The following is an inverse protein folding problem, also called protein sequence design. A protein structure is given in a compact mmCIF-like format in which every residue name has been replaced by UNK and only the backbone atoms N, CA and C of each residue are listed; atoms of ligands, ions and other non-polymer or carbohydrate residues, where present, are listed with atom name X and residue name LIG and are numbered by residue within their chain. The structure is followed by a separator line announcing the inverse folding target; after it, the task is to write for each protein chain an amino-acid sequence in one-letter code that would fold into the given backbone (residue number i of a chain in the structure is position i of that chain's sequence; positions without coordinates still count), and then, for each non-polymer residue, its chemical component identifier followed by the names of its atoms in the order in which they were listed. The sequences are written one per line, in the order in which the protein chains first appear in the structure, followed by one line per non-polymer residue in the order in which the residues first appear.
data_IF_787755691373
#
_entry.id   IF_787755691373
#
_cell.length_a   1.000
_cell.length_b   1.000
_cell.length_c   1.000
_cell.angle_alpha   90.00
_cell.angle_beta   90.00
_cell.angle_gamma   90.00
#
_symmetry.space_group_name_H-M   'P 1'
#
loop_
_entity.id
_entity.type
_entity.pdbx_description
1 polymer ?
#
# COMPACT_ATOMS: atom_id res chain seq x y z
N UNK A 1 4.56 -18.50 -10.98
CA UNK A 1 5.28 -18.27 -9.67
C UNK A 1 5.39 -16.80 -9.28
N UNK A 2 4.74 -16.44 -8.29
CA UNK A 2 5.04 -14.71 -7.43
C UNK A 2 5.56 -15.20 -6.64
N UNK A 3 6.66 -14.48 -6.52
CA UNK A 3 8.06 -14.29 -5.42
C UNK A 3 7.77 -12.65 -5.17
N UNK A 4 6.43 -12.25 -4.21
CA UNK A 4 5.92 -11.23 -3.83
C UNK A 4 4.97 -11.38 -2.34
N UNK A 5 5.20 -10.15 -2.19
CA UNK A 5 3.90 -10.11 -0.66
C UNK A 5 2.18 -11.14 -0.93
N UNK A 6 1.80 -11.49 0.01
CA UNK A 6 0.65 -12.42 -0.47
C UNK A 6 -0.54 -11.99 -0.67
N UNK A 7 -1.29 -11.03 -0.21
CA UNK A 7 -1.77 -9.86 -0.91
C UNK A 7 -1.61 -9.42 -2.41
N UNK A 8 -0.37 -9.40 -3.15
CA UNK A 8 -0.37 -9.18 -4.57
C UNK A 8 -0.93 -10.74 -5.49
N UNK A 9 -0.69 -11.78 -4.63
CA UNK A 9 -1.07 -13.09 -4.86
C UNK A 9 -2.73 -12.90 -5.39
N UNK A 10 -3.45 -12.53 -3.85
CA UNK A 10 -4.77 -12.59 -3.94
C UNK A 10 -5.45 -11.50 -5.04
N UNK A 11 -4.95 -9.78 -5.25
CA UNK A 11 -5.43 -9.43 -6.09
C UNK A 11 -5.14 -9.81 -7.21
N UNK A 12 -4.49 -10.82 -7.80
CA UNK A 12 -3.71 -11.23 -9.45
C UNK A 12 -5.18 -11.83 -9.29
N UNK A 13 -5.21 -12.90 -8.07
CA UNK A 13 -6.85 -14.11 -8.35
C UNK A 13 -7.69 -13.14 -8.29
N UNK A 14 -8.11 -12.11 -7.89
CA UNK A 14 -9.65 -11.74 -7.75
C UNK A 14 -9.98 -10.57 -9.27
N UNK A 15 -8.90 -10.40 -10.04
CA UNK A 15 -8.73 -9.14 -11.03
C UNK A 15 -8.61 -10.26 -12.12
N UNK A 16 -8.08 -11.65 -11.84
CA UNK A 16 -8.41 -12.60 -13.15
C UNK A 16 -9.05 -12.60 -13.53
N UNK A 17 -9.24 -12.67 -15.19
CA UNK A 17 -10.76 -13.34 -15.58
C UNK A 17 -10.43 -15.33 -15.71
N UNK A 18 -9.25 -15.17 -15.74
CA UNK A 18 -9.07 -16.92 -15.82
C UNK A 18 -8.87 -17.33 -14.86
N UNK A 19 -8.54 -18.81 -14.51
CA UNK A 19 -8.39 -19.42 -12.92
C UNK A 19 -6.54 -19.38 -13.11
N UNK A 20 -6.19 -18.60 -12.64
CA UNK A 20 -4.76 -18.86 -12.54
C UNK A 20 -4.62 -20.21 -11.16
N UNK A 21 -3.58 -20.98 -11.50
CA UNK A 21 -3.07 -21.72 -10.77
C UNK A 21 -1.92 -21.15 -10.32
N UNK A 22 -1.57 -20.19 -9.13
CA UNK A 22 -0.96 -19.40 -8.46
C UNK A 22 -0.41 -20.13 -7.52
N UNK A 23 1.47 -20.60 -7.77
CA UNK A 23 2.15 -21.75 -6.73
C UNK A 23 3.18 -20.52 -6.33
N UNK A 24 3.34 -20.04 -4.89
CA UNK A 24 4.56 -19.44 -4.41
C UNK A 24 4.58 -19.28 -2.73
N UNK A 25 5.58 -18.62 -2.45
CA UNK A 25 5.89 -18.88 -1.09
C UNK A 25 5.04 -17.75 -0.90
N UNK A 26 4.47 -17.63 0.14
CA UNK A 26 3.86 -16.74 0.87
C UNK A 26 4.76 -16.04 1.80
N UNK A 27 4.97 -14.59 1.83
CA UNK A 27 5.92 -13.89 2.65
C UNK A 27 4.68 -12.48 3.36
N UNK A 28 3.98 -12.93 4.43
CA UNK A 28 3.54 -11.96 4.67
C UNK A 28 3.92 -10.83 5.73
N UNK A 29 3.76 -9.41 5.09
CA UNK A 29 4.18 -8.79 5.60
C UNK A 29 2.97 -8.20 6.69
N UNK A 30 3.59 -8.46 8.29
CA UNK A 30 3.31 -7.82 9.48
C UNK A 30 2.86 -6.37 9.59
N UNK A 31 3.57 -5.25 8.96
CA UNK A 31 3.01 -4.18 9.25
C UNK A 31 1.47 -3.71 8.39
N UNK A 32 1.81 -4.27 6.87
CA UNK A 32 0.89 -4.37 6.25
C UNK A 32 -0.92 -5.14 6.71
N UNK A 33 -0.40 -5.94 7.67
CA UNK A 33 -1.73 -6.63 8.42
C UNK A 33 -2.22 -5.81 9.37
N UNK A 34 -1.34 -5.06 9.86
CA UNK A 34 -2.10 -4.20 11.00
C UNK A 34 -3.17 -3.77 10.67
N UNK A 35 -3.50 -2.76 9.71
CA UNK A 35 -4.76 -2.35 9.07
C UNK A 35 -5.93 -3.33 8.53
N UNK A 36 -7.09 -3.41 9.77
CA UNK A 36 -8.05 -4.19 9.46
C UNK A 36 -9.36 -3.33 9.27
N UNK A 37 -10.25 -3.75 9.14
CA UNK A 37 -11.66 -3.15 8.28
C UNK A 37 -12.18 -2.26 9.61
N UNK A 38 -12.15 -2.56 11.14
CA UNK A 38 -12.45 -1.84 11.95
C UNK A 38 -11.97 -0.18 12.39
N UNK A 39 -10.66 -1.17 12.23
CA UNK A 39 -9.28 0.26 12.22
C UNK A 39 -9.60 1.46 11.13
N UNK A 40 -9.88 1.04 9.31
CA UNK A 40 -10.51 1.85 8.62
C UNK A 40 -11.43 2.71 8.78
N UNK A 41 -12.84 1.80 9.88
CA UNK A 41 -14.08 2.48 10.15
C UNK A 41 -13.60 3.67 11.20
N UNK A 42 -12.94 3.10 12.16
CA UNK A 42 -12.61 4.39 13.26
C UNK A 42 -12.03 5.45 12.51
N UNK A 43 -10.97 5.46 11.63
CA UNK A 43 -9.97 6.32 11.14
C UNK A 43 -11.02 7.18 10.61
N UNK A 44 -11.96 6.81 9.98
CA UNK A 44 -13.00 7.35 8.77
C UNK A 44 -14.24 7.95 10.05
N UNK A 45 -14.36 7.71 10.83
CA UNK A 45 -15.59 8.56 11.23
C UNK A 45 -15.13 9.39 12.64
N UNK A 46 -13.96 8.78 13.40
CA UNK A 46 -13.15 9.86 14.16
C UNK A 46 -11.64 9.54 14.29
N UNK A 47 -10.73 10.58 13.46
CA UNK A 47 -9.51 9.83 13.54
C UNK A 47 -9.05 10.15 14.77
N UNK A 48 -8.22 9.79 15.48
CA UNK A 48 -6.95 10.03 16.37
C UNK A 48 -5.97 11.04 16.00
N UNK A 49 -5.69 11.48 16.74
CA UNK A 49 -4.70 12.22 16.78
C UNK A 49 -3.42 12.20 15.83
N UNK A 50 -3.11 10.95 16.66
CA UNK A 50 -2.28 9.98 16.10
C UNK A 50 -1.94 9.29 14.88
N UNK A 51 -2.92 9.36 13.99
CA UNK A 51 -3.53 9.04 12.42
C UNK A 51 -3.61 9.89 11.53
N UNK A 52 -3.56 11.41 12.40
CA UNK A 52 -3.17 12.38 11.23
C UNK A 52 -1.74 12.62 11.45
N UNK A 53 -1.35 12.57 9.51
CA UNK A 53 -0.02 12.09 9.29
C UNK A 53 0.37 13.99 8.98
N UNK A 54 1.47 14.72 9.96
CA UNK A 54 1.62 15.73 9.89
C UNK A 54 2.71 15.69 9.51
N UNK A 55 3.38 16.32 8.86
CA UNK A 55 5.22 16.43 8.15
C UNK A 55 5.25 18.23 7.98
N UNK A 56 6.85 18.49 8.28
CA UNK A 56 6.71 20.08 7.74
C UNK A 56 7.37 20.12 6.01
N UNK A 57 6.65 21.56 6.31
CA UNK A 57 6.82 22.41 4.96
C UNK A 57 7.87 21.69 3.91
N UNK A 58 9.20 22.32 4.77
CA UNK A 58 10.67 21.94 3.98
C UNK A 58 11.03 20.29 3.42
N UNK A 59 10.13 19.78 4.26
CA UNK A 59 10.19 17.92 4.02
C UNK A 59 9.27 17.60 2.63
N UNK A 60 8.27 18.44 2.79
CA UNK A 60 7.38 17.87 1.51
C UNK A 60 7.43 18.55 0.53
N UNK A 61 8.32 19.84 0.16
CA UNK A 61 8.19 19.99 -0.76
C UNK A 61 10.00 19.29 -1.26
N UNK A 62 10.78 18.87 -0.63
CA UNK A 62 11.95 18.25 -0.93
C UNK A 62 11.37 17.03 -1.21
N UNK A 63 10.47 16.57 -0.78
CA UNK A 63 10.25 15.09 -1.55
C UNK A 63 9.21 15.17 -2.77
N UNK A 64 8.44 16.07 -2.65
CA UNK A 64 7.40 16.36 -3.95
C UNK A 64 8.04 16.25 -4.70
N UNK A 65 9.77 17.32 -5.23
CA UNK A 65 10.45 17.61 -6.23
C UNK A 65 10.99 15.95 -6.76
N UNK A 66 11.76 15.27 -5.70
CA UNK A 66 11.90 13.52 -5.99
C UNK A 66 10.63 12.78 -6.74
N UNK A 67 9.98 12.56 -5.98
CA UNK A 67 8.55 12.63 -6.59
C UNK A 67 8.17 12.96 -8.48
N UNK A 68 8.19 14.19 -8.39
CA UNK A 68 7.86 14.98 -9.58
C UNK A 68 8.98 14.32 -10.73
N UNK A 69 10.25 14.43 -10.72
CA UNK A 69 11.18 13.87 -11.46
C UNK A 69 10.81 12.34 -11.71
N UNK A 70 10.98 11.71 -10.64
CA UNK A 70 10.39 10.05 -10.56
C UNK A 70 9.30 10.13 -11.69
N UNK A 71 8.22 10.58 -11.72
CA UNK A 71 7.05 10.57 -12.75
C UNK A 71 7.49 11.21 -14.36
N UNK A 72 8.21 12.50 -14.23
CA UNK A 72 8.82 12.87 -15.75
C UNK A 72 9.77 11.83 -16.35
N UNK A 73 10.48 11.17 -15.44
CA UNK A 73 11.45 10.06 -15.91
C UNK A 73 10.91 8.41 -16.20
N UNK A 74 9.69 8.45 -15.84
CA UNK A 74 9.06 6.62 -16.02
C UNK A 74 7.94 6.92 -17.78
N UNK A 75 7.15 8.58 -18.00
CA UNK A 75 6.97 8.37 -19.16
C UNK A 75 7.96 8.20 -20.53
#
# INVERSE_FOLDING_TARGET
MLITECGTADRVRAESENELNLIGTCVMCRYMKMTQLEDILQALREPHPDQIIELDDEIIQRAQRSLDEMFRLAE
#
